data_IF_879163735233
#
_entry.id   IF_879163735233
#
_cell.length_a   1.000
_cell.length_b   1.000
_cell.length_c   1.000
_cell.angle_alpha   90.00
_cell.angle_beta   90.00
_cell.angle_gamma   90.00
#
_symmetry.space_group_name_H-M   'P 1'
#
loop_
_entity.id
_entity.type
_entity.pdbx_description
1 polymer ?
#
# COMPACT_ATOMS: atom_id res chain seq x y z
N UNK A 1 -0.49 23.50 -1.20
CA UNK A 1 -1.04 23.29 -2.64
C UNK A 1 -0.13 22.42 -3.81
N UNK A 2 -0.58 21.23 -4.01
CA UNK A 2 0.53 20.33 -5.10
C UNK A 2 1.17 21.01 -6.12
N UNK A 3 2.56 20.53 -6.26
CA UNK A 3 3.27 21.40 -7.47
C UNK A 3 3.08 20.68 -8.69
N UNK A 4 3.56 21.34 -10.17
CA UNK A 4 2.90 20.55 -10.98
C UNK A 4 3.82 19.38 -11.66
N UNK A 5 5.14 19.14 -10.72
CA UNK A 5 5.97 17.94 -10.93
C UNK A 5 5.10 16.68 -10.11
N UNK A 6 4.50 16.94 -9.80
CA UNK A 6 3.57 15.63 -8.77
C UNK A 6 2.58 15.08 -9.68
N UNK A 7 2.22 15.64 -10.82
CA UNK A 7 1.11 15.23 -11.92
C UNK A 7 1.83 14.19 -12.61
N UNK A 8 1.25 12.87 -12.59
CA UNK A 8 1.71 12.22 -13.69
C UNK A 8 1.04 12.02 -15.17
N UNK A 9 1.58 11.71 -15.92
CA UNK A 9 0.82 11.75 -17.20
C UNK A 9 -0.39 10.27 -17.10
N UNK A 10 -0.74 9.78 -16.06
CA UNK A 10 -1.62 8.67 -16.08
C UNK A 10 -0.56 6.91 -16.74
N UNK A 11 0.70 6.89 -16.99
CA UNK A 11 1.32 6.15 -17.82
C UNK A 11 1.23 5.22 -16.37
N UNK A 12 1.64 5.48 -14.90
CA UNK A 12 1.55 4.31 -13.76
C UNK A 12 0.75 4.07 -13.49
N UNK A 13 -0.89 4.51 -14.03
CA UNK A 13 -2.05 3.33 -13.39
C UNK A 13 -2.21 2.56 -14.86
N UNK A 14 -2.33 3.05 -15.72
CA UNK A 14 -1.94 2.04 -16.95
C UNK A 14 -1.19 0.32 -16.73
N UNK A 15 0.33 1.18 -16.61
CA UNK A 15 1.24 -0.47 -16.17
C UNK A 15 0.71 -0.83 -15.34
N UNK A 16 -0.08 -0.50 -13.92
CA UNK A 16 -0.20 -0.99 -13.13
C UNK A 16 -1.89 -2.08 -13.44
N UNK A 17 -2.55 -1.54 -14.33
CA UNK A 17 -3.57 -2.39 -14.88
C UNK A 17 -3.26 -4.04 -15.49
N UNK A 18 -1.72 -4.43 -16.10
CA UNK A 18 -1.37 -4.74 -16.28
C UNK A 18 -0.47 -6.26 -15.29
N UNK A 19 -0.42 -5.31 -14.39
CA UNK A 19 0.46 -6.08 -13.02
C UNK A 19 -0.82 -7.03 -11.77
N UNK A 20 -2.02 -6.09 -12.36
CA UNK A 20 -2.98 -6.57 -11.03
C UNK A 20 -3.46 -8.00 -11.15
N UNK A 21 -3.33 -8.89 -11.90
CA UNK A 21 -3.11 -10.16 -11.95
C UNK A 21 -1.97 -11.06 -11.64
N UNK A 22 -0.52 -10.16 -11.82
CA UNK A 22 0.54 -10.94 -11.25
C UNK A 22 0.80 -10.02 -9.81
N UNK A 23 0.62 -10.78 -8.20
CA UNK A 23 1.12 -10.19 -7.40
C UNK A 23 2.59 -10.20 -7.24
N UNK A 24 3.34 -10.67 -8.07
CA UNK A 24 4.71 -9.99 -7.91
C UNK A 24 4.67 -8.84 -8.73
N UNK A 25 4.42 -9.06 -9.63
CA UNK A 25 4.62 -7.50 -10.63
C UNK A 25 3.71 -6.22 -10.05
N UNK A 26 2.59 -6.57 -9.19
CA UNK A 26 1.88 -5.35 -8.49
C UNK A 26 2.48 -5.04 -7.45
N UNK A 27 3.65 -5.68 -6.51
CA UNK A 27 4.17 -4.80 -5.67
C UNK A 27 5.34 -4.02 -6.17
N UNK A 28 6.00 -4.15 -7.11
CA UNK A 28 6.48 -3.26 -8.04
C UNK A 28 6.00 -2.24 -8.40
N UNK A 29 4.30 -2.32 -9.02
CA UNK A 29 4.08 -0.88 -10.04
C UNK A 29 3.07 -0.37 -8.69
N UNK A 30 2.91 -0.72 -7.77
CA UNK A 30 2.40 0.46 -7.16
C UNK A 30 3.22 2.09 -6.63
N UNK A 31 1.94 2.66 -6.90
CA UNK A 31 2.69 4.11 -6.95
C UNK A 31 1.53 4.75 -6.04
N UNK A 32 1.59 6.05 -5.14
CA UNK A 32 0.87 6.65 -4.33
C UNK A 32 1.15 8.16 -4.72
N UNK A 33 0.15 8.88 -5.44
CA UNK A 33 1.40 10.69 -5.48
C UNK A 33 0.93 11.49 -4.56
N UNK A 34 0.34 10.65 -3.83
CA UNK A 34 0.53 11.79 -1.74
C UNK A 34 2.16 11.31 -1.00
N UNK A 35 2.59 10.30 -1.43
CA UNK A 35 4.06 9.97 -0.60
C UNK A 35 4.84 10.80 -0.71
N UNK A 36 4.93 11.59 -1.83
CA UNK A 36 6.09 12.42 -1.74
C UNK A 36 6.06 13.55 -0.78
N UNK A 37 4.54 14.07 -0.47
CA UNK A 37 4.25 14.88 0.49
C UNK A 37 3.94 13.99 1.46
N UNK A 38 3.34 13.17 2.11
CA UNK A 38 2.86 12.48 3.28
C UNK A 38 3.83 12.52 4.13
N UNK A 39 5.35 12.01 3.66
CA UNK A 39 5.84 11.90 4.87
C UNK A 39 6.56 13.55 5.23
N UNK A 40 6.64 14.38 4.44
CA UNK A 40 6.92 15.77 5.22
C UNK A 40 5.78 16.55 5.92
N UNK A 41 4.52 15.97 5.87
CA UNK A 41 3.09 16.79 6.51
C UNK A 41 3.24 15.89 8.12
N UNK A 42 3.41 14.49 7.86
CA UNK A 42 2.86 13.53 9.08
C UNK A 42 4.62 12.85 9.78
N UNK A 43 4.19 13.76 11.42
CA UNK A 43 6.11 13.75 11.72
C UNK A 43 5.78 11.90 12.26
N UNK A 44 6.98 11.63 12.51
CA UNK A 44 7.69 10.00 12.85
C UNK A 44 7.03 9.32 11.59
N UNK A 45 6.08 9.49 10.52
CA UNK A 45 5.71 8.55 9.18
C UNK A 45 7.07 8.33 8.76
N UNK A 46 8.46 8.60 8.28
CA UNK A 46 9.38 8.19 8.04
C UNK A 46 9.97 6.72 9.05
N UNK A 47 9.71 7.03 10.73
CA UNK A 47 10.33 6.59 11.15
C UNK A 47 9.23 4.66 10.99
N UNK A 48 7.86 5.13 11.13
CA UNK A 48 7.21 3.66 11.01
C UNK A 48 7.58 3.11 9.92
N UNK A 49 7.67 4.10 8.78
CA UNK A 49 8.11 2.98 7.64
C UNK A 49 9.60 2.33 7.27
N UNK A 50 10.61 3.00 8.29
CA UNK A 50 11.68 2.00 8.27
C UNK A 50 11.76 0.98 9.50
N UNK A 51 10.52 1.33 10.29
CA UNK A 51 10.39 -0.04 11.71
C UNK A 51 9.79 -1.15 10.84
N UNK A 52 9.07 -1.06 9.93
CA UNK A 52 8.00 -1.42 8.78
C UNK A 52 9.28 -2.80 7.76
N UNK A 53 10.08 -1.82 7.65
CA UNK A 53 10.88 -2.51 6.92
C UNK A 53 12.28 -3.06 7.65
N UNK A 54 12.25 -3.08 8.65
CA UNK A 54 13.48 -3.59 9.63
C UNK A 54 12.88 -5.04 10.11
N UNK A 55 11.38 -4.85 10.11
CA UNK A 55 10.59 -6.00 10.45
C UNK A 55 10.17 -7.51 9.49
N UNK A 56 10.91 -6.98 8.27
CA UNK A 56 11.11 -7.18 6.82
C UNK A 56 9.37 -7.33 6.04
N UNK A 57 8.86 -5.96 6.13
CA UNK A 57 8.57 -5.29 4.61
C UNK A 57 8.88 -4.71 3.54
N UNK A 58 9.34 -5.34 2.73
CA UNK A 58 9.80 -5.55 1.64
C UNK A 58 9.72 -4.22 0.60
N UNK A 59 7.91 -3.62 0.68
CA UNK A 59 7.78 -2.53 0.36
C UNK A 59 6.62 -2.00 1.12
N UNK A 60 6.78 -0.61 1.23
CA UNK A 60 6.05 -0.06 2.08
C UNK A 60 5.64 1.22 1.32
N UNK A 61 4.22 1.46 1.25
CA UNK A 61 2.93 2.54 0.82
C UNK A 61 2.26 3.10 1.62
N UNK A 62 2.07 4.28 1.24
CA UNK A 62 0.86 4.96 1.67
C UNK A 62 -0.48 4.82 1.26
N UNK A 63 -1.06 4.22 2.19
CA UNK A 63 -2.44 4.45 1.96
C UNK A 63 -3.44 5.64 1.59
N UNK A 64 -4.28 5.53 0.88
CA UNK A 64 -5.05 6.79 0.27
C UNK A 64 -4.15 8.31 0.70
N UNK A 65 -4.16 8.94 1.25
CA UNK A 65 -4.29 10.40 1.46
C UNK A 65 -2.99 10.10 2.75
N UNK A 66 -2.89 9.06 3.97
CA UNK A 66 -2.29 8.63 4.82
C UNK A 66 -3.56 8.92 6.03
N UNK A 67 -2.59 8.76 7.49
CA UNK A 67 -1.22 8.40 7.69
C UNK A 67 -0.83 7.07 7.56
N UNK A 68 -2.02 6.29 7.49
CA UNK A 68 -1.86 4.63 7.57
C UNK A 68 -1.09 4.39 6.26
N UNK A 69 0.29 3.40 6.64
CA UNK A 69 0.91 2.53 5.73
C UNK A 69 1.11 1.53 5.79
N UNK A 70 0.86 0.77 4.83
CA UNK A 70 1.33 -0.73 4.35
C UNK A 70 1.75 -1.48 3.65
N UNK A 71 2.03 -2.82 3.68
CA UNK A 71 2.75 -3.67 2.56
C UNK A 71 2.26 -4.68 2.77
N UNK A 72 3.14 -5.57 1.83
CA UNK A 72 2.74 -7.23 1.60
C UNK A 72 3.46 -8.20 2.22
N UNK A 73 2.96 -9.35 2.80
CA UNK A 73 3.52 -9.98 3.61
C UNK A 73 3.68 -11.84 2.24
N UNK A 74 4.53 -12.18 1.88
CA UNK A 74 4.21 -13.24 1.47
C UNK A 74 3.68 -14.21 1.49
N UNK A 75 3.49 -14.98 3.23
CA UNK A 75 2.26 -15.80 3.34
C UNK A 75 1.79 -14.78 5.17
N UNK A 76 1.07 -16.25 5.54
CA UNK A 76 0.16 -15.39 6.61
C UNK A 76 1.47 -15.73 7.49
N UNK A 77 2.19 -16.58 7.59
CA UNK A 77 3.11 -16.98 8.66
C UNK A 77 3.73 -15.50 8.66
N UNK A 78 4.97 -15.09 7.89
CA UNK A 78 5.36 -14.11 7.87
C UNK A 78 4.43 -12.98 8.24
N UNK A 79 3.52 -12.42 7.62
CA UNK A 79 2.47 -11.49 8.18
C UNK A 79 1.86 -11.63 10.15
N UNK A 80 1.98 -12.48 10.14
CA UNK A 80 1.60 -12.73 11.79
C UNK A 80 3.00 -12.42 12.45
N UNK A 81 4.44 -12.99 12.48
CA UNK A 81 5.46 -12.10 12.81
C UNK A 81 5.73 -10.70 12.46
N UNK A 82 5.24 -10.26 11.44
CA UNK A 82 5.36 -9.02 11.36
C UNK A 82 4.41 -8.17 12.11
N UNK A 83 3.41 -8.73 12.43
CA UNK A 83 2.11 -8.21 13.00
C UNK A 83 2.73 -7.70 15.01
N UNK A 84 3.08 -9.15 15.04
CA UNK A 84 3.78 -8.92 16.44
C UNK A 84 5.09 -8.37 17.08
N UNK A 85 5.82 -7.70 16.09
CA UNK A 85 6.92 -7.50 16.23
C UNK A 85 6.63 -5.61 16.23
N UNK A 86 5.57 -5.48 15.01
CA UNK A 86 5.14 -4.00 14.97
C UNK A 86 4.36 -3.64 16.32
N UNK A 87 3.81 -4.26 16.65
CA UNK A 87 2.88 -4.01 18.41
C UNK A 87 3.62 -4.27 19.09
N UNK A 88 4.93 -4.76 19.38
CA UNK A 88 5.49 -4.70 20.50
C UNK A 88 6.58 -3.46 20.40
N UNK A 89 6.82 -2.99 19.29
CA UNK A 89 7.03 -1.47 19.23
C UNK A 89 6.14 -0.53 19.75
N UNK A 90 4.50 -0.57 19.84
CA UNK A 90 3.45 0.14 20.45
C UNK A 90 2.69 1.03 19.22
N UNK A 91 3.05 0.07 17.93
CA UNK A 91 2.33 0.40 16.79
C UNK A 91 0.81 -0.59 16.95
N UNK A 92 -0.25 0.73 15.96
CA UNK A 92 -1.65 -0.38 15.50
C UNK A 92 -1.47 -0.58 14.25
N UNK A 93 -1.30 -2.51 14.58
CA UNK A 93 -1.30 -3.09 13.03
C UNK A 93 -2.65 -4.04 12.28
N UNK A 94 -2.91 -3.72 11.81
CA UNK A 94 -3.82 -4.86 11.30
C UNK A 94 -3.93 -5.80 10.26
N UNK A 95 -3.19 -7.10 10.28
CA UNK A 95 -3.57 -8.39 9.21
C UNK A 95 -4.65 -8.44 8.42
N UNK A 96 -4.61 -7.96 7.05
CA UNK A 96 -5.69 -8.20 6.43
C UNK A 96 -5.63 -9.22 4.75
N UNK A 97 -6.67 -9.93 4.48
CA UNK A 97 -6.37 -10.34 3.52
C UNK A 97 -7.18 -9.60 2.19
N UNK A 98 -6.59 -9.87 1.03
CA UNK A 98 -7.22 -9.44 -0.28
C UNK A 98 -8.45 -10.28 -0.03
N UNK A 99 -9.32 -9.52 -0.25
CA UNK A 99 -10.87 -9.91 -0.69
C UNK A 99 -10.98 -10.11 -1.94
N UNK A 100 -12.22 -10.71 -2.06
CA UNK A 100 -12.57 -10.89 -3.79
C UNK A 100 -13.44 -9.59 -3.85
N UNK A 101 -13.66 -9.24 -5.16
CA UNK A 101 -14.60 -7.67 -5.15
C UNK A 101 -15.84 -7.83 -4.83
N UNK A 102 -16.46 -6.68 -4.44
CA UNK A 102 -17.63 -6.95 -3.97
C UNK A 102 -18.85 -6.91 -5.03
N UNK A 103 -19.44 -7.83 -5.06
CA UNK A 103 -20.67 -7.93 -5.82
C UNK A 103 -21.56 -6.36 -5.95
N UNK A 104 -21.23 -5.88 -4.89
CA UNK A 104 -21.94 -4.48 -5.12
C UNK A 104 -21.06 -2.88 -5.51
N UNK A 105 -20.00 -3.39 -5.90
CA UNK A 105 -18.95 -3.08 -6.89
C UNK A 105 -18.82 -3.28 -8.32
N UNK A 106 -19.25 -4.34 -8.36
CA UNK A 106 -19.48 -5.10 -9.95
C UNK A 106 -20.96 -4.67 -10.56
N UNK A 107 -22.01 -4.26 -10.09
CA UNK A 107 -22.94 -3.86 -10.42
C UNK A 107 -23.32 -3.00 -11.45
N UNK A 108 -22.22 -2.59 -12.38
CA UNK A 108 -22.41 -1.87 -13.54
C UNK A 108 -21.92 -3.18 -15.09
N UNK A 109 -21.70 -4.14 -14.50
CA UNK A 109 -21.09 -4.98 -15.76
C UNK A 109 -22.11 -6.05 -16.01
N UNK A 110 -23.75 -6.03 -15.98
CA UNK A 110 -24.56 -6.22 -16.97
C UNK A 110 -25.11 -5.67 -18.23
N UNK A 111 -25.39 -6.17 -19.05
CA UNK A 111 -25.85 -6.06 -20.42
C UNK A 111 -24.95 -5.56 -21.39
N UNK A 112 -24.22 -6.72 -21.99
CA UNK A 112 -24.53 -6.83 -23.70
C UNK A 112 -23.73 -7.98 -23.95
#
# INVERSE_FOLDING_TARGET
MMKPSLFTSGQITRDLSLFVSDSLRLTAGLFNAFEPLAFDVFDGLNEVAGEMQRVGVKSVHLSGAGPCLYGFADDQAQGILIREQLVELGYIVHLVETTESSSLLTLGQSNN
#
